data_IF_880273406901
#
_entry.id   IF_880273406901
#
_cell.length_a   1.000
_cell.length_b   1.000
_cell.length_c   1.000
_cell.angle_alpha   90.00
_cell.angle_beta   90.00
_cell.angle_gamma   90.00
#
_symmetry.space_group_name_H-M   'P 1'
#
loop_
_entity.id
_entity.type
_entity.pdbx_description
1 polymer ?
#
# COMPACT_ATOMS: atom_id res chain seq x y z
N UNK A 1 -46.06 6.98 39.34
CA UNK A 1 -46.61 6.19 39.03
C UNK A 1 -46.15 4.90 38.37
N UNK A 2 -46.46 3.29 38.79
CA UNK A 2 -45.40 2.34 37.99
C UNK A 2 -46.19 1.81 37.39
N UNK A 3 -46.69 1.99 36.22
CA UNK A 3 -47.03 1.22 34.93
C UNK A 3 -46.99 -0.07 34.61
N UNK A 4 -47.56 -0.91 35.09
CA UNK A 4 -47.48 -2.54 34.86
C UNK A 4 -48.43 -3.23 33.48
N UNK A 5 -47.53 -3.77 32.87
CA UNK A 5 -48.31 -4.47 31.75
C UNK A 5 -49.22 -5.48 32.33
N UNK A 6 -50.43 -6.11 31.65
CA UNK A 6 -51.40 -7.11 32.19
C UNK A 6 -51.21 -8.66 32.43
N UNK A 7 -49.36 -8.91 31.84
CA UNK A 7 -48.92 -9.86 32.16
C UNK A 7 -47.82 -9.63 33.48
N UNK A 8 -47.72 -9.05 33.93
CA UNK A 8 -47.23 -9.11 35.34
C UNK A 8 -45.32 -8.31 34.70
N UNK A 9 -45.56 -8.18 33.59
CA UNK A 9 -44.08 -7.55 33.29
C UNK A 9 -43.68 -6.84 33.67
N UNK A 10 -42.28 -6.01 34.43
CA UNK A 10 -42.70 -4.56 34.96
C UNK A 10 -41.88 -4.23 33.72
N UNK A 11 -42.65 -2.34 33.31
CA UNK A 11 -41.92 -1.96 32.75
C UNK A 11 -40.47 -1.44 32.92
N UNK A 12 -39.53 -1.58 31.66
CA UNK A 12 -38.13 -1.33 31.72
C UNK A 12 -37.78 0.03 31.09
N UNK A 13 -37.54 1.16 31.15
CA UNK A 13 -37.15 1.74 30.25
C UNK A 13 -36.10 1.78 29.32
N UNK A 14 -36.28 2.27 27.62
CA UNK A 14 -35.12 1.69 27.16
C UNK A 14 -34.32 2.67 27.52
N UNK A 15 -33.09 2.68 28.31
CA UNK A 15 -31.64 3.60 27.84
C UNK A 15 -31.75 3.80 26.53
N UNK A 16 -31.58 5.21 26.25
CA UNK A 16 -30.80 5.23 24.82
C UNK A 16 -29.62 4.53 24.82
N UNK A 17 -29.37 3.54 24.28
CA UNK A 17 -28.47 3.21 23.56
C UNK A 17 -27.46 3.88 22.45
N UNK A 18 -25.81 4.66 22.94
CA UNK A 18 -25.82 5.10 22.08
C UNK A 18 -25.10 4.29 21.05
N UNK A 19 -25.70 4.54 19.79
CA UNK A 19 -25.74 4.10 19.03
C UNK A 19 -23.80 3.91 18.24
N UNK A 20 -23.16 2.54 18.59
CA UNK A 20 -22.21 2.36 17.90
C UNK A 20 -21.90 2.38 16.84
N UNK A 21 -21.19 3.18 15.85
CA UNK A 21 -21.25 3.49 14.48
C UNK A 21 -21.04 1.66 14.21
N UNK A 22 -22.18 0.85 13.55
CA UNK A 22 -21.85 -0.55 13.15
C UNK A 22 -21.05 -0.01 11.44
N UNK A 23 -19.95 -0.29 11.41
CA UNK A 23 -18.96 -0.80 10.68
C UNK A 23 -19.93 -0.93 9.06
N UNK A 24 -20.45 -0.11 8.57
CA UNK A 24 -20.64 -0.62 6.91
C UNK A 24 -19.97 -1.44 6.21
N UNK A 25 -20.37 -2.90 6.24
CA UNK A 25 -19.52 -4.02 5.41
C UNK A 25 -20.44 -3.07 3.70
N UNK A 26 -19.42 -2.34 3.47
CA UNK A 26 -19.48 -2.28 1.88
C UNK A 26 -20.61 -3.22 0.94
N UNK A 27 -22.10 -2.51 0.82
CA UNK A 27 -22.08 -3.62 -0.42
C UNK A 27 -21.48 -3.57 -1.40
N UNK A 28 -21.55 -4.74 -2.02
CA UNK A 28 -20.61 -5.12 -3.09
C UNK A 28 -21.17 -5.04 -4.56
N UNK A 29 -21.61 -3.43 -4.83
CA UNK A 29 -22.10 -3.00 -5.91
C UNK A 29 -21.84 -1.90 -6.20
N UNK A 30 -20.82 -1.16 -7.13
CA UNK A 30 -20.40 0.00 -7.47
C UNK A 30 -19.42 0.83 -6.56
N UNK A 31 -18.40 -0.01 -5.71
CA UNK A 31 -17.53 0.73 -4.61
C UNK A 31 -15.89 0.23 -5.48
N UNK A 32 -16.06 1.36 -6.67
CA UNK A 32 -14.58 0.78 -6.81
C UNK A 32 -13.88 1.91 -7.14
N UNK A 33 -14.48 3.26 -7.69
CA UNK A 33 -14.06 4.97 -7.89
C UNK A 33 -13.96 5.13 -6.48
N UNK A 34 -12.35 5.16 -5.94
CA UNK A 34 -11.60 5.80 -4.67
C UNK A 34 -10.99 4.83 -3.70
N UNK A 35 -11.19 3.68 -4.58
CA UNK A 35 -9.67 2.36 -3.68
C UNK A 35 -8.19 3.21 -3.69
N UNK A 36 -7.22 3.00 -2.95
CA UNK A 36 -6.13 3.69 -2.49
C UNK A 36 -5.63 2.76 -3.46
N UNK A 37 -4.35 3.40 -4.39
CA UNK A 37 -3.04 2.81 -4.69
C UNK A 37 -2.18 1.21 -3.81
N UNK A 38 -2.29 1.41 -2.52
CA UNK A 38 -2.57 0.56 -1.68
C UNK A 38 -3.30 -0.63 -1.99
N UNK A 39 -4.73 -0.52 -1.29
CA UNK A 39 -5.46 -1.65 -1.98
C UNK A 39 -5.60 -2.05 -3.34
N UNK A 40 -5.48 -1.41 -4.04
CA UNK A 40 -5.70 -1.75 -5.83
C UNK A 40 -4.20 -3.22 -5.83
N UNK A 41 -3.00 -2.84 -5.17
CA UNK A 41 -1.83 -3.47 -5.33
C UNK A 41 -1.87 -4.80 -4.30
N UNK A 42 -2.72 -4.48 -2.81
CA UNK A 42 -3.05 -5.81 -1.95
C UNK A 42 -3.99 -7.02 -2.76
N UNK A 43 -4.76 -6.42 -3.38
CA UNK A 43 -5.94 -6.91 -3.70
C UNK A 43 -5.45 -7.56 -5.29
N UNK A 44 -4.37 -7.45 -6.50
CA UNK A 44 -3.32 -7.28 -7.15
C UNK A 44 -2.68 -8.56 -6.70
N UNK A 45 -1.72 -8.30 -5.14
CA UNK A 45 -0.98 -9.38 -4.70
C UNK A 45 -2.02 -10.70 -4.46
N UNK A 46 -2.65 -10.42 -3.58
CA UNK A 46 -3.67 -11.83 -3.17
C UNK A 46 -3.94 -12.45 -5.00
N UNK A 47 -4.04 -11.67 -5.46
CA UNK A 47 -4.44 -12.58 -6.94
C UNK A 47 -3.45 -13.70 -7.68
N UNK A 48 -2.17 -12.68 -7.60
CA UNK A 48 -0.90 -13.33 -7.87
C UNK A 48 -0.14 -14.47 -7.34
N UNK A 49 -0.55 -14.34 -5.87
CA UNK A 49 -0.27 -15.82 -4.88
C UNK A 49 -1.55 -17.01 -5.49
N UNK A 50 -2.73 -16.58 -5.34
CA UNK A 50 -4.23 -17.73 -5.47
C UNK A 50 -3.73 -18.64 -6.44
N UNK A 51 -3.40 -16.98 -7.59
CA UNK A 51 -3.26 -17.66 -9.25
C UNK A 51 -1.86 -18.53 -9.32
N UNK A 52 -0.85 -18.86 -8.10
CA UNK A 52 0.51 -18.87 -8.39
C UNK A 52 1.45 -18.18 -9.14
N UNK A 53 1.53 -17.07 -9.41
CA UNK A 53 1.77 -16.50 -10.83
C UNK A 53 3.07 -16.06 -9.73
N UNK A 54 3.11 -15.15 -8.51
CA UNK A 54 3.76 -14.86 -7.69
C UNK A 54 3.33 -14.46 -6.16
N UNK A 55 4.74 -15.02 -5.63
CA UNK A 55 4.71 -14.70 -4.01
C UNK A 55 5.22 -13.32 -3.75
N UNK A 56 4.48 -12.42 -3.43
CA UNK A 56 4.81 -10.99 -3.15
C UNK A 56 3.36 -10.55 -2.08
N UNK A 57 4.45 -9.59 -1.11
CA UNK A 57 3.67 -9.64 0.23
C UNK A 57 4.44 -8.08 0.57
N UNK A 58 3.23 -7.04 1.10
CA UNK A 58 3.33 -5.58 1.53
C UNK A 58 4.43 -6.19 3.09
N UNK A 59 5.05 -5.38 3.40
CA UNK A 59 6.00 -5.77 5.02
C UNK A 59 5.04 -4.61 5.75
N UNK A 60 4.97 -5.30 6.99
CA UNK A 60 4.34 -4.54 8.22
C UNK A 60 4.83 -3.34 8.60
N UNK A 61 3.89 -2.34 8.91
CA UNK A 61 4.45 -0.46 9.74
C UNK A 61 5.39 -1.10 10.67
N UNK A 62 6.75 -0.65 10.19
CA UNK A 62 7.61 -1.12 11.53
C UNK A 62 7.27 -0.44 12.88
N UNK A 63 6.93 -1.44 13.97
CA UNK A 63 6.90 -0.85 15.35
C UNK A 63 7.69 -0.92 16.47
N UNK A 64 7.98 -0.51 17.41
CA UNK A 64 8.68 -1.37 18.48
C UNK A 64 8.00 -1.44 19.35
N UNK A 65 7.57 -2.94 19.90
CA UNK A 65 6.80 -2.85 21.01
C UNK A 65 7.88 -2.65 22.46
N UNK A 66 7.08 -1.81 23.42
CA UNK A 66 7.42 -1.56 24.63
C UNK A 66 6.88 -2.37 25.95
N UNK A 67 5.63 -2.27 25.81
CA UNK A 67 4.63 -2.83 26.82
C UNK A 67 3.92 -3.87 26.41
N UNK A 68 3.74 -5.14 26.65
CA UNK A 68 2.83 -6.35 26.31
C UNK A 68 2.47 -7.14 27.68
N UNK A 69 0.86 -6.72 27.80
CA UNK A 69 0.37 -7.52 28.79
C UNK A 69 -0.38 -8.96 27.84
N UNK A 70 0.01 -10.10 29.22
CA UNK A 70 -0.49 -11.58 28.93
C UNK A 70 -1.80 -11.71 29.64
N UNK A 71 -2.87 -11.53 29.25
CA UNK A 71 -4.40 -11.47 29.79
C UNK A 71 -4.94 -13.01 30.60
N UNK A 72 -4.49 -13.95 29.29
CA UNK A 72 -4.56 -15.65 28.99
C UNK A 72 -3.45 -15.50 28.52
N UNK A 73 -3.37 -17.19 28.64
CA UNK A 73 -2.54 -18.02 27.63
C UNK A 73 -2.54 -18.19 26.34
N UNK A 74 -3.80 -17.42 25.60
CA UNK A 74 -4.35 -17.61 23.89
C UNK A 74 -4.05 -15.74 23.56
N UNK A 75 -3.54 -15.12 24.76
CA UNK A 75 -3.85 -13.46 23.78
C UNK A 75 -2.89 -12.42 24.43
N UNK A 76 -2.10 -12.26 23.99
CA UNK A 76 -1.44 -10.84 24.15
C UNK A 76 -1.65 -9.71 23.51
N UNK A 77 -1.68 -8.81 24.39
CA UNK A 77 -2.09 -7.09 24.19
C UNK A 77 -0.96 -6.09 24.31
N UNK A 78 -0.43 -5.51 23.27
CA UNK A 78 0.36 -4.35 23.00
C UNK A 78 -0.01 -3.50 23.79
N UNK A 79 0.50 -2.73 24.86
CA UNK A 79 0.08 -2.02 25.74
C UNK A 79 0.49 -0.34 25.34
N UNK A 80 2.11 -0.40 24.66
CA UNK A 80 2.72 0.80 24.32
C UNK A 80 3.77 0.03 23.11
N UNK A 81 3.60 1.29 22.29
CA UNK A 81 4.64 0.78 21.13
C UNK A 81 4.88 2.40 20.34
N UNK A 82 6.11 2.43 20.31
CA UNK A 82 6.29 3.47 18.99
C UNK A 82 6.55 3.10 17.37
N UNK A 83 6.40 3.89 16.95
CA UNK A 83 6.42 3.84 15.23
C UNK A 83 8.03 4.07 15.16
N UNK A 84 8.63 3.23 14.19
CA UNK A 84 10.26 3.29 13.74
C UNK A 84 9.79 3.66 12.13
N UNK A 85 10.95 4.40 11.85
CA UNK A 85 11.30 4.28 10.55
C UNK A 85 11.61 3.34 9.42
N UNK A 86 10.37 2.83 8.61
CA UNK A 86 11.08 1.92 7.62
C UNK A 86 12.47 2.13 7.06
N UNK A 87 13.11 1.04 6.83
CA UNK A 87 14.67 1.24 6.79
C UNK A 87 14.57 0.87 4.84
N UNK A 88 13.54 0.17 4.76
CA UNK A 88 13.31 -0.56 3.50
C UNK A 88 12.23 -0.31 2.33
N UNK A 89 11.95 -0.37 1.62
CA UNK A 89 10.73 -0.61 0.32
C UNK A 89 9.54 -1.28 1.22
N UNK A 90 8.18 -0.82 0.83
CA UNK A 90 6.99 -1.58 1.40
C UNK A 90 6.42 -2.95 0.56
N UNK A 91 7.12 -3.37 -0.35
CA UNK A 91 6.51 -4.39 -1.38
C UNK A 91 7.82 -5.53 -1.24
N UNK A 92 7.61 -6.80 -1.32
CA UNK A 92 8.91 -7.67 -1.59
C UNK A 92 8.21 -9.23 -2.07
N UNK A 93 9.24 -9.61 -2.65
CA UNK A 93 8.66 -11.00 -3.33
C UNK A 93 9.27 -12.27 -3.87
N UNK A 94 8.48 -13.50 -4.39
CA UNK A 94 9.35 -13.73 -5.42
C UNK A 94 8.39 -14.23 -6.45
N UNK A 95 8.88 -13.56 -7.96
CA UNK A 95 8.38 -14.55 -8.99
C UNK A 95 9.68 -15.24 -10.09
N UNK A 96 9.26 -16.10 -10.78
CA UNK A 96 10.46 -16.84 -11.44
C UNK A 96 11.50 -17.33 -10.97
N UNK A 97 12.17 -17.56 -9.17
CA UNK A 97 13.17 -17.74 -8.79
C UNK A 97 14.21 -16.69 -8.58
N UNK A 98 12.97 -15.17 -9.23
CA UNK A 98 14.24 -13.93 -8.67
C UNK A 98 13.20 -13.28 -7.52
N UNK A 99 14.21 -11.94 -6.92
CA UNK A 99 13.85 -11.76 -6.34
C UNK A 99 12.96 -10.53 -6.74
N UNK A 100 11.60 -9.93 -6.14
CA UNK A 100 11.31 -8.82 -6.85
C UNK A 100 11.14 -7.79 -5.27
N UNK A 101 11.42 -6.20 -5.17
CA UNK A 101 11.41 -5.65 -4.58
C UNK A 101 10.76 -3.99 -4.83
N UNK A 102 9.58 -3.57 -4.41
CA UNK A 102 9.06 -2.34 -5.11
C UNK A 102 8.63 -1.51 -3.92
N UNK A 103 8.64 -0.45 -4.08
CA UNK A 103 7.65 0.69 -3.73
C UNK A 103 6.38 1.42 -4.41
N UNK A 104 5.43 1.71 -3.59
CA UNK A 104 4.02 2.38 -4.55
C UNK A 104 3.59 3.88 -4.02
N UNK A 105 3.90 4.63 -4.94
CA UNK A 105 3.51 5.96 -4.42
C UNK A 105 2.39 6.78 -5.25
N UNK A 106 1.78 7.76 -4.71
CA UNK A 106 0.54 8.41 -5.41
C UNK A 106 0.48 9.56 -5.44
N UNK A 107 0.37 10.49 -6.29
CA UNK A 107 0.35 11.98 -6.41
C UNK A 107 -1.49 12.32 -7.00
N UNK A 108 -1.77 13.57 -6.77
CA UNK A 108 -2.44 14.02 -7.73
C UNK A 108 -1.90 15.27 -8.50
N UNK A 109 -0.74 15.63 -8.44
CA UNK A 109 -0.27 16.30 -9.46
C UNK A 109 -0.37 15.66 -10.73
N UNK A 110 -0.84 16.88 -11.83
CA UNK A 110 -1.02 16.30 -13.09
C UNK A 110 0.05 16.40 -14.21
N UNK A 111 0.96 17.04 -13.56
CA UNK A 111 2.48 17.30 -14.29
C UNK A 111 3.23 16.48 -13.92
N UNK A 112 3.35 16.30 -12.83
CA UNK A 112 5.18 16.05 -12.10
C UNK A 112 5.11 15.23 -10.48
N UNK A 113 5.84 14.12 -10.96
CA UNK A 113 5.84 13.25 -9.19
C UNK A 113 6.80 14.22 -8.43
N UNK A 114 6.44 14.46 -7.08
CA UNK A 114 7.26 14.61 -6.63
C UNK A 114 8.17 14.03 -5.46
N UNK A 115 9.24 13.93 -5.94
CA UNK A 115 10.70 13.07 -5.11
C UNK A 115 10.80 13.00 -3.61
N UNK A 116 10.08 14.27 -2.85
CA UNK A 116 9.95 14.24 -1.81
C UNK A 116 8.74 13.02 -1.09
N UNK A 117 8.51 12.29 -1.89
CA UNK A 117 7.25 11.39 -1.28
C UNK A 117 8.64 9.83 -1.43
N UNK A 118 9.81 9.98 -1.94
CA UNK A 118 10.74 9.30 -1.22
C UNK A 118 11.52 9.67 -0.54
N UNK A 119 11.56 8.31 0.69
CA UNK A 119 12.68 8.64 1.24
C UNK A 119 14.00 8.03 1.20
N UNK A 120 15.20 8.85 1.87
CA UNK A 120 16.35 8.55 0.91
C UNK A 120 17.39 6.79 1.63
N UNK A 121 16.57 6.19 2.62
CA UNK A 121 16.82 4.99 2.88
C UNK A 121 16.40 3.83 2.35
N UNK A 122 14.76 4.47 1.53
CA UNK A 122 14.18 3.86 0.48
C UNK A 122 15.00 3.51 -1.01
N UNK A 123 15.39 4.40 -1.40
CA UNK A 123 16.75 4.68 -2.47
C UNK A 123 17.87 4.14 -2.78
N UNK A 124 18.37 4.19 -1.03
CA UNK A 124 19.67 3.25 -1.01
C UNK A 124 19.40 1.60 -0.99
N UNK A 125 18.49 1.66 -0.37
CA UNK A 125 18.01 0.14 -0.24
C UNK A 125 17.57 -0.75 -1.74
N UNK A 126 17.14 0.29 -2.80
CA UNK A 126 16.47 0.05 -3.86
C UNK A 126 18.04 -0.35 -4.94
N UNK A 127 19.47 1.00 -4.24
CA UNK A 127 20.12 0.16 -4.87
C UNK A 127 21.11 -0.64 -4.36
N UNK A 128 20.76 -1.27 -3.28
CA UNK A 128 21.73 -2.60 -2.61
C UNK A 128 20.86 -3.50 -3.43
N UNK A 129 19.50 -3.42 -3.78
CA UNK A 129 18.83 -4.46 -3.94
C UNK A 129 19.34 -4.85 -5.48
N UNK A 130 19.78 -3.96 -6.69
CA UNK A 130 19.96 -3.75 -7.80
C UNK A 130 21.46 -4.55 -8.04
N UNK A 131 22.27 -4.17 -7.29
CA UNK A 131 23.66 -4.40 -6.89
C UNK A 131 23.87 -5.77 -6.18
N UNK A 132 22.54 -6.64 -6.05
CA UNK A 132 22.59 -8.08 -5.97
C UNK A 132 21.84 -8.87 -7.18
N UNK A 133 21.47 -7.91 -7.84
CA UNK A 133 20.65 -8.53 -9.28
C UNK A 133 19.55 -8.81 -9.04
N UNK A 134 18.85 -8.15 -7.89
CA UNK A 134 16.84 -8.04 -7.60
C UNK A 134 16.37 -7.22 -9.06
N UNK A 135 15.38 -8.06 -8.80
CA UNK A 135 14.50 -6.62 -9.71
C UNK A 135 13.75 -5.40 -8.83
N UNK A 136 14.42 -4.80 -8.86
CA UNK A 136 13.77 -3.13 -8.21
C UNK A 136 13.26 -1.97 -9.01
N UNK A 137 12.08 -1.72 -8.32
CA UNK A 137 11.14 -0.59 -9.45
C UNK A 137 10.34 0.28 -8.34
N UNK A 138 9.60 1.12 -8.88
CA UNK A 138 8.46 1.90 -8.50
C UNK A 138 6.91 1.89 -8.88
N UNK A 139 6.00 1.76 -8.15
CA UNK A 139 5.12 2.06 -9.26
C UNK A 139 4.68 3.40 -8.80
N UNK A 140 3.65 4.31 -9.86
CA UNK A 140 3.52 5.80 -9.31
C UNK A 140 2.29 5.76 -10.16
N UNK A 141 1.58 6.11 -9.16
CA UNK A 141 -0.20 6.21 -9.28
C UNK A 141 -0.52 8.11 -9.93
N UNK A 142 -0.54 8.25 -11.06
CA UNK A 142 -0.60 10.07 -11.16
C UNK A 142 -2.79 9.88 -11.10
N UNK A 143 -3.28 9.97 -9.38
CA UNK A 143 -4.37 9.80 -9.05
C UNK A 143 -6.23 10.66 -9.84
N UNK A 144 -5.58 11.61 -10.42
CA UNK A 144 -6.65 12.32 -11.09
C UNK A 144 -6.94 12.17 -12.52
N UNK A 145 -5.88 11.10 -13.28
CA UNK A 145 -6.25 10.54 -14.09
C UNK A 145 -5.82 9.29 -14.08
N UNK A 146 -6.18 8.41 -13.18
CA UNK A 146 -6.05 7.05 -12.49
C UNK A 146 -4.96 6.24 -13.60
N UNK A 147 -4.11 6.90 -13.59
CA UNK A 147 -2.70 6.35 -14.83
C UNK A 147 -1.87 6.07 -13.44
N UNK A 148 -1.37 4.54 -14.12
CA UNK A 148 -0.17 4.06 -13.13
C UNK A 148 0.86 3.83 -13.85
N UNK A 149 1.88 3.46 -13.43
CA UNK A 149 3.43 3.81 -14.42
C UNK A 149 4.13 2.90 -13.17
N UNK A 150 4.79 1.60 -13.91
CA UNK A 150 5.93 1.22 -13.28
C UNK A 150 6.68 2.17 -13.72
N UNK A 151 8.08 2.12 -13.31
CA UNK A 151 9.46 2.62 -13.59
C UNK A 151 10.55 2.22 -12.71
N UNK A 152 11.25 1.74 -13.82
CA UNK A 152 12.75 0.80 -13.12
C UNK A 152 13.20 1.76 -12.26
N UNK A 153 13.76 1.26 -10.47
CA UNK A 153 14.40 1.99 -9.71
C UNK A 153 15.97 2.24 -10.51
N UNK A 154 16.46 1.87 -11.40
CA UNK A 154 17.74 2.75 -12.36
C UNK A 154 17.21 4.28 -12.36
N UNK A 155 16.07 4.31 -13.24
CA UNK A 155 16.10 5.72 -13.31
C UNK A 155 15.35 6.72 -12.08
N UNK A 156 14.59 6.01 -10.99
CA UNK A 156 14.13 6.79 -9.89
C UNK A 156 15.57 7.43 -9.24
N UNK A 157 16.64 6.55 -9.13
CA UNK A 157 18.27 6.71 -8.47
C UNK A 157 19.09 7.92 -9.00
N UNK A 158 18.59 7.54 -10.77
CA UNK A 158 19.36 9.04 -11.76
C UNK A 158 18.39 10.51 -11.51
N UNK A 159 17.00 9.97 -11.48
CA UNK A 159 16.47 11.34 -10.62
C UNK A 159 16.59 11.85 -9.65
N UNK A 160 16.89 10.83 -8.54
CA UNK A 160 17.14 11.13 -7.04
C UNK A 160 18.43 11.94 -7.09
N UNK A 161 19.56 11.81 -7.90
CA UNK A 161 20.69 11.88 -7.66
C UNK A 161 20.82 13.39 -8.70
N UNK A 162 20.03 13.71 -9.52
CA UNK A 162 19.71 14.78 -10.06
C UNK A 162 19.14 16.05 -9.16
N UNK A 163 18.16 15.67 -8.13
CA UNK A 163 17.51 16.43 -6.93
C UNK A 163 18.97 16.72 -6.30
N UNK A 164 19.68 15.37 -6.07
CA UNK A 164 20.98 15.73 -4.66
C UNK A 164 21.70 16.60 -5.88
N UNK A 165 22.10 16.79 -6.72
CA UNK A 165 23.06 17.75 -7.57
C UNK A 165 22.31 19.27 -7.95
N UNK A 166 21.42 19.76 -6.96
CA UNK A 166 20.88 20.92 -6.88
C UNK A 166 19.81 21.03 -8.54
N UNK A 167 18.99 19.74 -9.08
CA UNK A 167 18.48 20.14 -9.89
C UNK A 167 16.80 19.79 -9.92
N UNK A 168 15.72 19.31 -10.22
CA UNK A 168 14.67 19.46 -10.00
C UNK A 168 14.22 18.47 -9.00
N UNK A 169 13.25 18.82 -7.95
CA UNK A 169 12.86 17.87 -6.72
C UNK A 169 11.54 17.39 -7.29
N UNK A 170 11.14 16.98 -8.43
CA UNK A 170 9.95 16.19 -9.48
C UNK A 170 10.51 15.55 -10.44
N UNK A 171 10.05 14.67 -10.73
CA UNK A 171 10.18 13.81 -12.19
C UNK A 171 8.91 14.17 -12.78
N UNK A 172 9.01 14.67 -14.16
CA UNK A 172 7.98 15.05 -14.71
C UNK A 172 7.05 14.04 -15.68
N UNK A 173 5.81 14.02 -15.93
CA UNK A 173 4.95 13.04 -16.31
C UNK A 173 5.46 12.56 -17.65
N UNK A 174 6.16 13.59 -18.59
CA UNK A 174 6.47 13.29 -19.92
C UNK A 174 8.21 12.36 -19.55
N UNK A 175 9.04 12.45 -18.48
CA UNK A 175 9.98 11.52 -18.31
C UNK A 175 9.90 10.34 -17.73
N UNK A 176 8.24 10.15 -16.91
CA UNK A 176 8.12 9.20 -16.40
C UNK A 176 7.49 8.56 -17.56
N UNK A 177 6.61 9.03 -18.71
CA UNK A 177 6.17 8.07 -19.60
C UNK A 177 7.37 8.28 -21.03
N UNK A 178 8.38 8.42 -20.65
CA UNK A 178 9.23 7.66 -21.83
C UNK A 178 10.21 6.29 -21.12
N UNK A 179 10.42 6.76 -19.70
CA UNK A 179 11.53 6.39 -19.38
C UNK A 179 10.84 4.89 -18.15
N UNK A 180 9.29 4.81 -18.10
CA UNK A 180 8.64 3.97 -17.61
C UNK A 180 7.44 3.29 -18.54
N UNK A 181 6.62 2.31 -18.37
CA UNK A 181 5.85 1.67 -18.93
C UNK A 181 4.30 1.53 -17.80
N UNK A 182 3.39 2.27 -19.17
CA UNK A 182 2.21 2.33 -18.73
C UNK A 182 1.27 0.78 -18.16
N UNK A 183 0.89 0.91 -17.09
CA UNK A 183 0.20 -0.39 -16.50
C UNK A 183 -1.27 -0.09 -16.85
N UNK A 184 -1.87 -0.43 -17.46
CA UNK A 184 -3.57 -0.40 -18.06
C UNK A 184 -4.15 -1.28 -16.53
N UNK A 185 -5.32 -0.51 -16.04
CA UNK A 185 -5.87 -0.93 -14.69
C UNK A 185 -6.74 -1.74 -15.55
N UNK A 186 -7.10 -2.80 -14.70
CA UNK A 186 -7.97 -3.96 -15.08
C UNK A 186 -9.08 -4.66 -13.74
N UNK A 187 -9.60 -5.63 -14.08
CA UNK A 187 -10.48 -6.09 -13.12
C UNK A 187 -9.79 -7.23 -12.18
N UNK A 188 -9.09 -8.30 -13.14
CA UNK A 188 -8.60 -9.14 -12.00
C UNK A 188 -7.22 -9.24 -13.14
N UNK A 189 -5.91 -8.88 -12.72
CA UNK A 189 -5.42 -8.53 -11.52
C UNK A 189 -5.91 -6.69 -11.88
N UNK A 190 -6.03 -5.89 -10.81
CA UNK A 190 -6.43 -4.98 -11.23
C UNK A 190 -4.99 -3.72 -11.97
N UNK A 191 -3.74 -4.31 -11.38
CA UNK A 191 -2.67 -3.99 -11.46
C UNK A 191 -1.58 -4.58 -11.92
N UNK A 192 -1.61 -5.05 -13.42
CA UNK A 192 -0.61 -6.08 -13.80
C UNK A 192 0.34 -5.43 -13.82
N UNK A 193 1.53 -5.27 -12.79
CA UNK A 193 2.90 -5.24 -13.12
C UNK A 193 3.60 -6.15 -13.65
N UNK A 194 3.26 -7.65 -12.78
CA UNK A 194 4.43 -8.71 -13.65
C UNK A 194 4.10 -8.58 -15.40
N UNK A 195 2.97 -8.61 -15.53
CA UNK A 195 3.16 -8.89 -16.88
C UNK A 195 3.99 -7.56 -17.79
N UNK A 196 4.35 -6.71 -17.06
CA UNK A 196 5.70 -5.73 -17.59
C UNK A 196 6.79 -6.26 -17.30
N UNK A 197 6.67 -6.73 -16.18
CA UNK A 197 8.47 -6.99 -15.98
C UNK A 197 8.67 -8.47 -16.87
N UNK A 198 7.78 -9.29 -16.91
CA UNK A 198 8.09 -10.10 -18.19
C UNK A 198 8.35 -9.56 -19.86
N UNK A 199 8.27 -8.15 -19.84
CA UNK A 199 8.84 -7.86 -20.89
C UNK A 199 9.71 -7.44 -21.02
N UNK A 200 10.56 -7.26 -20.15
CA UNK A 200 11.73 -6.14 -19.87
C UNK A 200 13.20 -6.94 -19.82
#
# INVERSE_FOLDING_TARGET
MNVNYPNGKKYKSKERETEIPLKNKRNSSYSNRGMTLEDDLNETNEFYRERKIAVIHKKPTPVQIVQVDYPNRSAAVIKEAYFKLASTTDYNGVYKGKYIDFEAKETQNPTSFPLKNFHQHQVQHMEEVMNQGGICFVILRFTKFEQVYLLDAKHLLKYWGRMINGGRKSITKEEIEQNGHHIPLGFQPRIDYIKIIDTL
#
